data_IF_601455323268
#
_entry.id   IF_601455323268
#
_cell.length_a   1.000
_cell.length_b   1.000
_cell.length_c   1.000
_cell.angle_alpha   90.00
_cell.angle_beta   90.00
_cell.angle_gamma   90.00
#
_symmetry.space_group_name_H-M   'P 1'
#
loop_
_entity.id
_entity.type
_entity.pdbx_description
1 polymer ?
#
# COMPACT_ATOMS: atom_id res chain seq x y z
N UNK A 1 -19.76 -2.35 -7.63
CA UNK A 1 -19.45 -2.57 -6.43
C UNK A 1 -18.71 -1.26 -5.67
N UNK A 2 -18.37 -0.75 -4.94
CA UNK A 2 -17.91 -0.27 -3.71
C UNK A 2 -16.55 -0.67 -3.40
N UNK A 3 -15.47 -0.30 -3.14
CA UNK A 3 -14.36 -1.18 -2.51
C UNK A 3 -14.17 -0.45 -1.11
N UNK A 4 -13.40 -1.13 -0.07
CA UNK A 4 -13.59 -0.73 0.92
C UNK A 4 -12.58 -0.48 1.99
N UNK A 5 -12.21 0.03 2.52
CA UNK A 5 -10.93 -0.21 3.65
C UNK A 5 -10.71 -1.56 4.35
N UNK A 6 -11.64 -2.16 4.54
CA UNK A 6 -11.32 -3.48 5.50
C UNK A 6 -11.18 -4.36 4.15
N UNK A 7 -11.24 -4.38 2.72
CA UNK A 7 -10.64 -5.31 1.75
C UNK A 7 -9.23 -5.38 1.55
N UNK A 8 -8.52 -4.64 1.99
CA UNK A 8 -7.26 -4.17 1.62
C UNK A 8 -6.58 -5.22 2.80
N UNK A 9 -5.39 -5.21 3.43
CA UNK A 9 -4.56 -6.51 4.50
C UNK A 9 -3.88 -5.29 4.93
N UNK A 10 -3.50 -4.15 4.58
CA UNK A 10 -2.64 -3.22 5.30
C UNK A 10 -3.16 -1.70 5.00
N UNK A 11 -3.48 -0.34 5.71
CA UNK A 11 -3.44 0.82 5.78
C UNK A 11 -2.30 1.84 6.48
N UNK A 12 -2.21 2.51 5.77
CA UNK A 12 -2.04 3.86 6.43
C UNK A 12 -2.51 5.55 6.62
N UNK A 13 -1.67 6.42 7.33
CA UNK A 13 -2.85 7.18 7.48
C UNK A 13 -2.08 8.44 6.52
N UNK A 14 -2.28 9.39 5.67
CA UNK A 14 -1.72 9.94 5.16
C UNK A 14 -2.53 11.32 4.51
N UNK A 15 -1.72 12.77 5.17
CA UNK A 15 -2.28 13.60 5.03
C UNK A 15 -1.68 14.46 3.30
N UNK A 16 -3.35 14.86 2.92
CA UNK A 16 -3.13 15.26 1.72
C UNK A 16 -3.66 16.53 1.57
N UNK A 17 -2.81 17.32 0.98
CA UNK A 17 -3.40 19.10 0.89
C UNK A 17 -4.55 19.09 0.25
N UNK A 18 -5.50 20.13 0.58
CA UNK A 18 -6.61 20.37 0.44
C UNK A 18 -7.85 19.12 0.61
N UNK A 19 -7.70 18.15 0.73
CA UNK A 19 -7.95 16.89 1.62
C UNK A 19 -8.34 16.64 2.60
N UNK A 20 -7.17 16.80 3.41
CA UNK A 20 -7.43 16.36 4.38
C UNK A 20 -6.31 15.31 4.73
N UNK A 21 -6.67 14.01 6.25
CA UNK A 21 -6.25 12.90 6.65
C UNK A 21 -6.92 12.03 5.31
N UNK A 22 -6.29 11.21 5.11
CA UNK A 22 -6.85 9.84 3.82
C UNK A 22 -5.99 9.15 4.45
N UNK A 23 -6.88 8.00 4.34
CA UNK A 23 -6.52 5.99 4.40
C UNK A 23 -5.94 5.95 2.81
N UNK A 24 -4.97 5.45 3.24
CA UNK A 24 -4.37 4.44 1.72
C UNK A 24 -4.17 3.44 2.17
N UNK A 25 -5.24 2.26 1.93
CA UNK A 25 -5.25 1.03 1.92
C UNK A 25 -4.22 0.23 1.20
N UNK A 26 -3.57 -0.95 1.21
CA UNK A 26 -3.14 -1.56 -0.03
C UNK A 26 -2.48 -3.37 0.53
N UNK A 27 -2.57 -4.19 -0.54
CA UNK A 27 -1.98 -5.60 -0.33
C UNK A 27 -0.81 -5.67 -1.15
N UNK A 28 -0.15 -6.40 -0.25
CA UNK A 28 1.20 -6.42 -0.78
C UNK A 28 0.66 -7.90 -1.64
N UNK A 29 1.40 -7.58 -2.98
CA UNK A 29 1.30 -8.57 -4.12
C UNK A 29 2.66 -9.43 -3.94
N UNK A 30 2.74 -10.41 -3.53
CA UNK A 30 4.25 -11.28 -3.83
C UNK A 30 4.54 -11.49 -5.76
N UNK A 31 5.35 -11.85 -5.77
CA UNK A 31 5.40 -12.48 -7.39
C UNK A 31 5.02 -14.31 -7.33
N UNK A 32 4.03 -13.84 -8.40
CA UNK A 32 3.01 -14.84 -8.34
C UNK A 32 3.97 -16.67 -8.48
N UNK A 33 5.05 -16.76 -8.95
CA UNK A 33 5.74 -17.25 -9.96
C UNK A 33 6.71 -17.62 -8.31
N UNK A 34 7.23 -18.96 -7.54
CA UNK A 34 7.74 -19.34 -7.10
C UNK A 34 9.03 -19.40 -7.94
N UNK A 35 8.84 -19.34 -9.08
CA UNK A 35 10.22 -19.81 -9.56
C UNK A 35 11.13 -19.10 -9.74
N UNK A 36 10.94 -17.73 -9.47
CA UNK A 36 11.87 -16.45 -9.61
C UNK A 36 12.43 -15.96 -8.49
N UNK A 37 12.83 -16.97 -7.89
CA UNK A 37 13.55 -16.34 -6.36
C UNK A 37 14.18 -15.57 -5.74
N UNK A 38 14.77 -15.14 -7.30
CA UNK A 38 16.20 -13.91 -7.38
C UNK A 38 15.03 -12.96 -7.63
N UNK A 39 13.65 -13.12 -7.31
CA UNK A 39 13.12 -11.80 -7.97
C UNK A 39 12.47 -11.18 -6.17
N UNK A 40 12.61 -11.87 -5.52
CA UNK A 40 11.87 -11.97 -3.82
C UNK A 40 11.60 -10.52 -3.45
N UNK A 41 12.73 -9.88 -4.15
CA UNK A 41 12.23 -8.20 -3.40
C UNK A 41 11.90 -7.29 -4.38
N UNK A 42 10.90 -7.79 -5.59
CA UNK A 42 10.45 -7.62 -6.35
C UNK A 42 8.77 -7.63 -6.21
N UNK A 43 8.35 -6.56 -4.79
CA UNK A 43 7.50 -6.74 -4.28
C UNK A 43 5.99 -5.59 -5.14
N UNK A 44 4.83 -6.17 -5.66
CA UNK A 44 4.07 -5.10 -5.88
C UNK A 44 3.21 -4.34 -5.12
N UNK A 45 2.31 -3.37 -5.05
CA UNK A 45 1.45 -3.42 -4.31
C UNK A 45 0.02 -2.86 -4.87
N UNK A 46 -1.11 -3.12 -4.76
CA UNK A 46 -2.46 -2.52 -4.91
C UNK A 46 -3.11 -1.91 -4.03
N UNK A 47 -3.21 -0.59 -4.67
CA UNK A 47 -3.55 0.30 -3.12
C UNK A 47 -4.74 1.27 -3.73
N UNK A 48 -5.71 2.18 -2.53
CA UNK A 48 -6.26 2.83 -3.12
C UNK A 48 -6.55 3.69 -2.02
N UNK A 49 -6.83 4.68 -2.09
CA UNK A 49 -7.24 6.16 -1.15
C UNK A 49 -8.94 6.40 -0.63
N UNK A 50 -8.59 6.38 0.48
CA UNK A 50 -10.50 6.84 0.83
C UNK A 50 -10.38 8.18 1.91
N UNK A 51 -11.48 8.84 2.14
CA UNK A 51 -10.88 10.05 2.76
C UNK A 51 -11.68 9.44 4.20
N UNK A 52 -11.89 10.87 4.81
CA UNK A 52 -12.30 10.54 6.78
C UNK A 52 -13.52 9.98 6.25
N UNK A 53 -14.24 9.95 5.49
CA UNK A 53 -15.54 9.25 5.40
C UNK A 53 -15.86 7.92 4.57
N UNK A 54 -14.43 7.69 4.36
CA UNK A 54 -14.07 6.14 3.76
C UNK A 54 -14.74 5.91 2.41
N UNK A 55 -14.71 6.79 1.62
CA UNK A 55 -15.13 7.56 0.14
C UNK A 55 -13.79 6.75 -0.63
N UNK A 56 -13.97 6.36 -1.54
CA UNK A 56 -13.10 5.87 -2.59
C UNK A 56 -12.85 6.94 -3.37
N UNK A 57 -11.62 7.66 -3.44
CA UNK A 57 -10.98 8.93 -3.85
C UNK A 57 -10.05 8.67 -5.39
N UNK A 58 -9.30 7.75 -4.80
CA UNK A 58 -8.68 7.32 -5.69
C UNK A 58 -8.27 8.24 -7.22
N UNK A 59 -9.00 8.05 -7.83
CA UNK A 59 -9.28 9.12 -8.97
C UNK A 59 -9.72 9.74 -8.67
N UNK A 60 -10.03 11.03 -7.58
CA UNK A 60 -10.52 11.87 -8.08
C UNK A 60 -9.08 12.88 -7.17
N UNK A 61 -8.36 12.67 -6.99
CA UNK A 61 -7.10 13.07 -6.62
C UNK A 61 -6.09 13.47 -7.41
N UNK A 62 -5.08 14.38 -7.53
CA UNK A 62 -4.52 14.91 -8.23
C UNK A 62 -2.85 13.74 -8.66
N UNK A 63 -2.27 13.61 -9.52
CA UNK A 63 -1.50 13.00 -10.18
C UNK A 63 -0.04 13.03 -8.90
N UNK A 64 0.24 14.34 -8.55
CA UNK A 64 1.53 14.73 -7.47
C UNK A 64 0.71 14.03 -5.94
N UNK A 65 -0.84 13.68 -5.90
CA UNK A 65 -1.21 13.50 -4.51
C UNK A 65 -1.12 11.59 -4.61
N UNK A 66 -1.37 11.49 -5.98
CA UNK A 66 -1.67 9.91 -5.58
C UNK A 66 -0.01 9.41 -6.33
N UNK A 67 0.85 9.53 -6.42
CA UNK A 67 2.59 9.40 -6.40
C UNK A 67 2.97 9.30 -4.88
N UNK A 68 2.24 10.54 -4.14
CA UNK A 68 2.81 10.67 -2.72
C UNK A 68 1.85 9.60 -1.96
N UNK A 69 0.76 8.82 -2.29
CA UNK A 69 0.43 7.81 -1.76
C UNK A 69 1.23 6.40 -1.76
N UNK A 70 1.39 6.29 -3.18
CA UNK A 70 2.01 5.14 -3.88
C UNK A 70 3.38 5.19 -3.03
N UNK A 71 4.11 6.08 -2.98
CA UNK A 71 5.34 6.05 -2.16
C UNK A 71 5.14 5.85 -0.58
N UNK A 72 4.09 6.50 -0.02
CA UNK A 72 3.81 5.92 1.45
C UNK A 72 3.57 4.80 1.35
N UNK A 73 3.04 4.18 0.90
CA UNK A 73 2.54 2.68 0.70
C UNK A 73 3.97 1.76 0.47
N UNK A 74 4.35 2.50 -0.46
CA UNK A 74 6.24 1.47 -0.59
C UNK A 74 6.88 1.18 0.28
N UNK A 75 6.98 3.09 1.11
CA UNK A 75 7.33 2.63 2.19
C UNK A 75 7.01 1.56 3.56
N UNK A 76 6.04 1.70 3.79
CA UNK A 76 5.61 0.56 4.67
C UNK A 76 5.31 -0.57 4.06
N UNK A 77 5.27 -0.74 2.96
CA UNK A 77 5.37 -2.22 2.61
C UNK A 77 7.00 -2.84 2.98
N UNK A 78 8.16 -1.58 2.45
CA UNK A 78 9.40 -2.26 2.75
C UNK A 78 9.47 -2.69 4.01
N UNK A 79 8.80 -1.73 5.28
CA UNK A 79 9.20 -2.00 6.54
C UNK A 79 8.07 -3.46 6.61
N UNK A 80 7.70 -3.61 6.09
CA UNK A 80 6.63 -4.88 6.68
C UNK A 80 7.11 -5.88 5.39
N UNK A 81 8.27 -5.89 4.66
CA UNK A 81 8.43 -7.37 3.99
C UNK A 81 9.87 -7.25 4.46
N UNK A 82 10.91 -6.26 5.13
CA UNK A 82 11.75 -6.52 5.98
C UNK A 82 11.55 -7.55 7.83
N UNK A 83 10.19 -6.79 8.05
CA UNK A 83 10.26 -7.47 9.21
C UNK A 83 9.88 -9.04 8.96
N UNK A 84 9.68 -9.74 7.65
CA UNK A 84 9.39 -10.53 7.37
C UNK A 84 10.41 -11.61 7.19
N UNK A 85 11.73 -11.05 6.39
CA UNK A 85 12.77 -11.51 6.20
C UNK A 85 13.57 -11.60 7.56
N UNK A 86 13.23 -10.64 7.99
CA UNK A 86 14.31 -10.78 9.54
C UNK A 86 13.79 -11.97 10.52
N UNK A 87 12.23 -12.07 10.21
CA UNK A 87 11.83 -13.34 11.35
C UNK A 87 12.52 -15.18 10.48
N UNK A 88 12.75 -14.86 9.09
CA UNK A 88 13.37 -15.74 8.89
C UNK A 88 14.62 -15.90 9.30
N UNK A 89 15.43 -14.85 9.41
CA UNK A 89 16.98 -14.70 9.55
C UNK A 89 17.42 -15.48 11.25
N UNK A 90 16.36 -14.85 11.72
CA UNK A 90 16.56 -15.29 13.24
C UNK A 90 16.18 -16.34 13.62
N UNK A 91 16.28 -17.40 13.06
CA UNK A 91 15.59 -18.63 12.98
C UNK A 91 16.91 -19.90 12.99
#
# INVERSE_FOLDING_TARGET
MSVKPSDFQHEICVYLEGIGECLVCFDILTPGDELDADHSDDYEIDFSVFDEQDRHITYDITKKQYNHCENKAMDEMLDITTQWHSEWESV
#
